data_IF_977984194678
#
_entry.id   IF_977984194678
#
_cell.length_a   1.000
_cell.length_b   1.000
_cell.length_c   1.000
_cell.angle_alpha   90.00
_cell.angle_beta   90.00
_cell.angle_gamma   90.00
#
_symmetry.space_group_name_H-M   'P 1'
#
loop_
_entity.id
_entity.type
_entity.pdbx_description
1 polymer ?
#
# COMPACT_ATOMS: atom_id res chain seq x y z
N UNK A 1 8.97 4.41 4.41
CA UNK A 1 9.20 3.41 4.99
C UNK A 1 8.93 2.29 4.18
N UNK A 2 8.54 2.08 3.21
CA UNK A 2 8.45 1.02 2.13
C UNK A 2 9.81 0.83 1.45
N UNK A 3 10.32 1.50 0.38
CA UNK A 3 11.23 2.19 -0.20
C UNK A 3 12.52 1.82 1.19
N UNK A 4 12.58 2.28 2.28
CA UNK A 4 13.61 1.75 3.16
C UNK A 4 13.78 0.55 3.77
N UNK A 5 12.70 -0.50 3.11
CA UNK A 5 12.55 -1.70 3.89
C UNK A 5 11.91 -1.96 5.24
N UNK A 6 11.21 -0.86 5.60
CA UNK A 6 10.94 -0.68 7.44
C UNK A 6 9.51 -1.04 7.46
N UNK A 7 9.36 -2.25 6.88
CA UNK A 7 7.94 -3.12 7.02
C UNK A 7 7.40 -3.08 8.43
N UNK A 8 8.20 -2.78 9.56
CA UNK A 8 7.53 -3.07 11.36
C UNK A 8 6.24 -1.44 11.07
N UNK A 9 7.46 -0.41 11.27
CA UNK A 9 6.83 1.43 10.68
C UNK A 9 5.55 1.27 10.01
N UNK A 10 5.84 0.77 8.70
CA UNK A 10 4.50 0.48 7.73
C UNK A 10 3.35 0.41 8.24
N UNK A 11 3.60 -1.12 8.64
CA UNK A 11 2.50 -1.76 9.51
C UNK A 11 1.68 -1.40 10.44
N UNK A 12 2.58 -0.42 11.81
CA UNK A 12 2.07 -0.21 12.87
C UNK A 12 1.59 1.09 12.38
N UNK A 13 1.42 2.39 11.49
CA UNK A 13 1.24 3.47 11.03
C UNK A 13 -0.70 3.07 10.02
N UNK A 14 0.18 1.87 9.19
CA UNK A 14 -0.94 1.48 8.52
C UNK A 14 -1.85 0.33 8.35
N UNK A 15 -1.21 -0.57 9.06
CA UNK A 15 -1.96 -1.97 9.45
C UNK A 15 -1.91 -2.48 7.72
N UNK A 16 -2.87 -3.88 7.49
CA UNK A 16 -2.65 -4.64 6.63
C UNK A 16 -4.51 -5.09 5.80
N UNK A 17 -4.69 -4.56 5.15
CA UNK A 17 -6.30 -4.96 5.35
C UNK A 17 -6.74 -6.66 4.68
N UNK A 18 -5.54 -7.35 3.59
CA UNK A 18 -5.58 -7.89 3.67
C UNK A 18 -4.28 -8.89 3.77
N UNK A 19 -4.51 -9.08 5.29
CA UNK A 19 -3.56 -9.89 5.70
C UNK A 19 -3.53 -11.48 5.75
N UNK A 20 -5.26 -11.62 5.48
CA UNK A 20 -5.36 -13.51 5.96
C UNK A 20 -4.72 -14.27 6.95
N UNK A 21 -5.08 -13.74 8.36
CA UNK A 21 -4.56 -14.07 9.14
C UNK A 21 -2.86 -14.39 9.07
N UNK A 22 -2.23 -13.57 8.66
CA UNK A 22 -0.68 -13.32 8.45
C UNK A 22 -0.83 -12.06 9.91
N UNK A 23 0.27 -11.74 10.43
CA UNK A 23 0.59 -10.78 10.97
C UNK A 23 1.17 -9.64 9.89
N UNK A 24 0.68 -8.59 9.84
CA UNK A 24 0.43 -7.31 8.75
C UNK A 24 1.92 -7.17 8.44
N UNK A 25 2.97 -7.27 8.86
CA UNK A 25 3.97 -6.94 8.55
C UNK A 25 4.88 -8.15 8.06
N UNK A 26 4.08 -9.13 7.85
CA UNK A 26 4.60 -10.24 6.98
C UNK A 26 3.81 -10.48 5.77
N UNK A 27 2.47 -10.05 5.76
CA UNK A 27 1.97 -9.84 4.71
C UNK A 27 2.86 -8.73 3.94
N UNK A 28 2.97 -7.50 4.42
CA UNK A 28 3.11 -6.50 3.65
C UNK A 28 4.59 -6.95 3.34
N UNK A 29 5.11 -7.25 3.74
CA UNK A 29 6.64 -7.81 3.14
C UNK A 29 7.02 -8.87 1.90
N UNK A 30 6.06 -9.90 2.57
CA UNK A 30 5.43 -11.15 1.53
C UNK A 30 5.31 -10.02 -0.09
N UNK A 31 4.08 -9.41 -0.33
CA UNK A 31 3.55 -8.96 -1.36
C UNK A 31 4.29 -7.86 -1.92
N UNK A 32 4.63 -7.35 -1.33
CA UNK A 32 5.71 -6.41 -1.67
C UNK A 32 6.91 -6.89 -2.58
N UNK A 33 7.53 -7.84 -2.10
CA UNK A 33 8.63 -8.71 -2.54
C UNK A 33 8.33 -9.58 -3.63
N UNK A 34 6.71 -10.05 -3.65
CA UNK A 34 6.16 -10.58 -4.97
C UNK A 34 5.87 -9.98 -5.81
N UNK A 35 5.39 -8.34 -5.63
CA UNK A 35 5.55 -7.27 -6.87
C UNK A 35 6.81 -7.06 -7.12
N UNK A 36 8.18 -6.66 -6.51
CA UNK A 36 9.32 -6.48 -7.55
C UNK A 36 9.17 -7.64 -8.27
N UNK A 37 9.65 -9.06 -7.54
CA UNK A 37 9.94 -9.98 -8.01
C UNK A 37 9.10 -10.05 -9.72
N UNK A 38 8.21 -9.74 -9.39
CA UNK A 38 7.19 -10.12 -11.44
C UNK A 38 7.65 -9.26 -11.88
N UNK A 39 8.27 -8.01 -11.67
CA UNK A 39 8.58 -7.01 -12.32
C UNK A 39 10.39 -6.78 -12.66
N UNK A 40 10.71 -8.14 -12.32
CA UNK A 40 12.20 -8.24 -12.06
C UNK A 40 12.72 -7.13 -11.77
N UNK A 41 12.63 -6.67 -10.30
CA UNK A 41 13.11 -5.31 -9.85
C UNK A 41 13.77 -5.83 -8.02
N UNK A 42 14.68 -5.18 -7.35
CA UNK A 42 15.11 -5.32 -6.50
C UNK A 42 14.66 -4.62 -5.35
N UNK A 43 14.34 -3.13 -5.77
CA UNK A 43 13.67 -2.52 -4.69
C UNK A 43 12.93 -1.32 -5.15
N UNK A 44 12.40 -0.63 -4.13
CA UNK A 44 11.82 0.89 -5.28
C UNK A 44 12.92 1.85 -5.54
N UNK A 45 12.90 2.65 -6.64
CA UNK A 45 13.57 3.78 -6.84
C UNK A 45 13.53 5.00 -5.84
N UNK A 46 14.52 5.44 -4.97
CA UNK A 46 14.94 5.75 -3.92
C UNK A 46 14.64 7.50 -4.25
N UNK A 47 15.00 8.10 -5.63
CA UNK A 47 14.96 9.22 -6.02
C UNK A 47 13.60 9.58 -6.54
N UNK A 48 12.88 8.80 -6.34
CA UNK A 48 11.27 8.97 -7.10
C UNK A 48 10.14 8.04 -6.05
N UNK A 49 10.13 9.35 -4.95
CA UNK A 49 8.37 8.88 -4.24
C UNK A 49 7.31 8.56 -5.03
N UNK A 50 7.03 8.50 -6.03
CA UNK A 50 5.80 8.08 -6.71
C UNK A 50 4.96 9.30 -6.63
N UNK A 51 3.57 9.13 -7.20
CA UNK A 51 2.50 9.74 -6.81
C UNK A 51 1.03 9.28 -6.42
N UNK A 52 0.71 10.22 -5.95
CA UNK A 52 -0.99 10.11 -5.01
C UNK A 52 -1.73 10.63 -6.27
N UNK A 53 -3.11 9.70 -5.98
CA UNK A 53 -4.31 9.56 -6.63
C UNK A 53 -5.46 9.65 -5.87
N UNK A 54 -6.55 10.57 -5.01
CA UNK A 54 -7.05 10.16 -3.83
C UNK A 54 -8.66 10.65 -4.87
N UNK A 55 -9.37 9.33 -4.06
CA UNK A 55 -10.90 9.49 -4.83
C UNK A 55 -11.53 9.04 -3.71
N UNK A 56 -12.19 10.32 -3.58
CA UNK A 56 -13.31 10.39 -2.71
C UNK A 56 -14.50 9.71 -3.01
N UNK A 57 -15.21 8.36 -2.07
CA UNK A 57 -16.02 7.81 -2.48
C UNK A 57 -17.35 8.13 -1.52
N UNK A 58 -18.53 8.05 -2.19
CA UNK A 58 -20.09 8.21 -1.20
C UNK A 58 -19.66 7.10 -0.15
N UNK A 59 -19.20 7.34 1.30
CA UNK A 59 -19.27 6.70 2.74
C UNK A 59 -20.91 5.15 2.41
N UNK A 60 -19.51 4.07 2.06
CA UNK A 60 -20.26 2.73 2.08
C UNK A 60 -20.78 2.35 3.49
N UNK A 61 -21.25 1.20 3.25
CA UNK A 61 -22.15 0.52 4.86
C UNK A 61 -21.05 0.17 5.88
N UNK A 62 -19.70 -0.03 5.11
CA UNK A 62 -18.32 -0.65 5.76
C UNK A 62 -17.79 0.51 6.53
N UNK A 63 -18.23 1.90 6.32
CA UNK A 63 -17.39 2.77 6.63
C UNK A 63 -16.33 3.53 5.65
N UNK A 64 -16.29 3.01 4.48
CA UNK A 64 -14.91 3.16 3.36
C UNK A 64 -15.38 4.62 2.97
N UNK A 65 -14.76 5.41 2.92
CA UNK A 65 -14.79 7.05 2.11
C UNK A 65 -13.59 7.34 1.26
N UNK A 66 -13.24 6.62 0.51
CA UNK A 66 -12.11 7.05 -0.15
C UNK A 66 -11.29 5.89 -0.20
N UNK A 67 -10.37 5.95 -1.47
CA UNK A 67 -9.40 5.14 -1.93
C UNK A 67 -8.10 6.11 -2.06
N UNK A 68 -6.88 5.51 -1.74
CA UNK A 68 -5.70 6.26 -2.17
C UNK A 68 -4.88 5.85 -3.23
N UNK A 69 -4.63 5.55 -4.50
CA UNK A 69 -4.04 4.90 -5.25
C UNK A 69 -2.34 5.76 -5.05
N UNK A 70 -1.36 5.07 -4.76
CA UNK A 70 0.06 5.57 -4.77
C UNK A 70 0.72 5.07 -5.58
N UNK A 71 1.29 5.32 -7.27
CA UNK A 71 2.31 5.23 -7.92
C UNK A 71 3.50 5.18 -7.46
N UNK A 72 4.50 3.98 -7.27
CA UNK A 72 5.59 3.98 -6.97
C UNK A 72 6.73 3.69 -8.22
N UNK A 73 7.45 3.85 -8.62
CA UNK A 73 8.39 3.51 -9.73
C UNK A 73 9.75 2.35 -8.74
N UNK A 74 10.06 1.34 -9.40
CA UNK A 74 10.83 0.45 -9.07
C UNK A 74 12.41 0.58 -9.20
N UNK A 75 13.76 0.22 -8.85
CA UNK A 75 14.81 0.20 -9.17
C UNK A 75 15.22 0.32 -10.61
N UNK A 76 14.17 -0.38 -11.55
CA UNK A 76 14.37 -0.80 -13.02
C UNK A 76 13.59 0.19 -13.98
N UNK A 77 12.62 1.02 -12.94
CA UNK A 77 11.62 1.78 -14.01
C UNK A 77 10.16 1.74 -13.96
N UNK A 78 10.42 0.30 -13.78
CA UNK A 78 8.60 -0.50 -13.51
C UNK A 78 7.55 0.08 -12.85
N UNK A 79 6.67 0.27 -12.60
CA UNK A 79 5.62 1.09 -11.80
C UNK A 79 5.00 -0.07 -11.01
N UNK A 80 5.11 0.04 -9.50
CA UNK A 80 4.24 -0.84 -8.68
C UNK A 80 2.92 0.39 -8.03
N UNK A 81 1.51 -0.38 -8.09
CA UNK A 81 0.92 0.39 -7.17
C UNK A 81 0.10 0.01 -5.92
N UNK A 82 0.72 0.88 -4.76
CA UNK A 82 0.21 0.58 -3.49
C UNK A 82 -1.59 1.29 -3.07
N UNK A 83 -2.14 0.37 -2.67
CA UNK A 83 -3.80 0.90 -2.28
C UNK A 83 -3.53 1.19 -1.09
N UNK A 84 -4.56 1.97 -0.95
CA UNK A 84 -4.92 2.63 0.51
C UNK A 84 -6.47 2.79 0.60
N UNK A 85 -7.10 2.40 1.85
CA UNK A 85 -8.93 2.54 1.89
C UNK A 85 -8.62 3.84 2.88
N UNK A 86 -9.16 4.63 2.71
CA UNK A 86 -9.57 6.17 3.99
C UNK A 86 -11.18 5.20 4.36
N UNK A 87 -11.15 4.93 5.31
CA UNK A 87 -12.20 4.40 6.22
C UNK A 87 -12.55 5.90 7.51
N UNK A 88 -13.90 5.59 7.88
CA UNK A 88 -14.27 6.35 9.34
C UNK A 88 -14.69 5.20 10.30
N UNK A 89 -14.42 4.95 11.18
CA UNK A 89 -14.78 3.84 12.60
C UNK A 89 -14.71 4.33 13.97
N UNK A 90 -15.70 4.48 14.33
CA UNK A 90 -15.98 4.72 16.05
C UNK A 90 -15.87 6.38 16.17
N UNK A 91 -16.00 7.28 14.65
CA UNK A 91 -16.06 8.67 14.92
C UNK A 91 -14.24 9.01 14.59
N UNK A 92 -13.59 8.46 14.27
CA UNK A 92 -12.41 8.59 13.73
C UNK A 92 -11.76 7.65 12.54
N UNK A 93 -11.01 8.71 11.75
CA UNK A 93 -10.24 8.63 10.26
C UNK A 93 -9.16 7.49 10.31
N UNK A 94 -9.47 6.61 9.40
CA UNK A 94 -7.97 5.67 9.36
C UNK A 94 -7.34 5.59 7.85
N UNK A 95 -6.40 5.61 7.43
CA UNK A 95 -5.94 5.11 6.23
C UNK A 95 -5.19 3.63 6.88
N UNK A 96 -5.96 3.00 5.92
CA UNK A 96 -5.04 1.33 6.10
C UNK A 96 -4.67 0.94 4.54
N UNK A 97 -3.76 0.50 4.60
CA UNK A 97 -2.87 -0.39 3.39
C UNK A 97 -4.19 -1.48 2.68
N UNK A 98 -4.14 -1.37 1.48
CA UNK A 98 -5.29 -2.82 1.15
C UNK A 98 -4.37 -3.84 0.07
N UNK A 99 -3.47 -3.14 -0.79
CA UNK A 99 -2.66 -3.74 -1.47
C UNK A 99 -1.77 -3.22 -2.21
N UNK A 100 -0.44 -4.20 -2.38
CA UNK A 100 0.46 -3.66 -3.51
C UNK A 100 0.80 -4.66 -4.42
N UNK A 101 0.87 -4.21 -5.61
CA UNK A 101 0.65 -4.69 -6.61
C UNK A 101 1.56 -4.12 -8.10
N UNK A 102 1.61 -4.73 -8.89
CA UNK A 102 1.97 -4.34 -10.47
C UNK A 102 0.92 -3.53 -11.31
N UNK A 103 1.22 -2.19 -11.64
CA UNK A 103 0.58 -1.66 -12.83
C UNK A 103 0.69 -2.63 -14.24
N UNK A 104 -0.69 -3.03 -15.14
CA UNK A 104 -1.01 -2.75 -15.72
C UNK A 104 -0.20 -2.94 -16.93
#
# INVERSE_FOLDING_TARGET
MLHQGKFEEFADKFGYAVALERKHVVAISADFNAALESVGASGLNSENIGTFKISLVEPTSIGINGIIEHIVEADNGRELLIEYVFSDSDGKSHITCEQISVLP
#
